data_IF_059311869817
#
_entry.id   IF_059311869817
#
_cell.length_a   1.000
_cell.length_b   1.000
_cell.length_c   1.000
_cell.angle_alpha   90.00
_cell.angle_beta   90.00
_cell.angle_gamma   90.00
#
_symmetry.space_group_name_H-M   'P 1'
#
loop_
_entity.id
_entity.type
_entity.pdbx_description
1 polymer ?
#
# COMPACT_ATOMS: atom_id res chain seq x y z
N UNK A 1 20.87 -8.68 -17.90
CA UNK A 1 20.91 -9.60 -16.86
C UNK A 1 20.65 -8.36 -15.93
N UNK A 2 19.33 -8.46 -15.02
CA UNK A 2 19.29 -7.78 -14.35
C UNK A 2 19.09 -8.74 -13.06
N UNK A 3 20.19 -8.94 -11.32
CA UNK A 3 20.00 -9.88 -10.62
C UNK A 3 18.75 -10.02 -10.02
N UNK A 4 18.24 -10.59 -9.69
CA UNK A 4 16.85 -10.89 -8.66
C UNK A 4 16.95 -10.87 -7.58
N UNK A 5 16.46 -9.77 -7.13
CA UNK A 5 16.36 -9.20 -5.78
C UNK A 5 16.27 -10.64 -4.43
N UNK A 6 17.59 -10.44 -3.77
CA UNK A 6 18.20 -11.74 -2.74
C UNK A 6 16.75 -11.56 -1.96
N UNK A 7 16.80 -12.76 -0.77
CA UNK A 7 15.82 -12.41 0.46
C UNK A 7 15.84 -11.46 1.11
N UNK A 8 17.35 -11.38 1.01
CA UNK A 8 18.18 -9.86 2.26
C UNK A 8 17.84 -8.59 1.88
N UNK A 9 17.09 -8.30 0.73
CA UNK A 9 16.33 -6.73 0.35
C UNK A 9 15.42 -6.90 0.78
N UNK A 10 14.47 -8.36 0.42
CA UNK A 10 13.10 -8.47 0.92
C UNK A 10 12.68 -7.99 2.68
N UNK A 11 13.83 -8.49 3.53
CA UNK A 11 14.16 -8.36 4.85
C UNK A 11 14.53 -7.38 5.10
N UNK A 12 15.40 -6.68 4.50
CA UNK A 12 15.83 -5.16 4.88
C UNK A 12 14.58 -3.74 4.60
N UNK A 13 13.78 -4.38 3.67
CA UNK A 13 12.70 -3.71 2.85
C UNK A 13 11.27 -3.74 4.27
N UNK A 14 11.10 -5.00 4.91
CA UNK A 14 9.92 -4.87 5.81
C UNK A 14 10.46 -4.39 7.23
N UNK A 15 12.03 -4.67 7.47
CA UNK A 15 12.62 -3.92 8.86
C UNK A 15 12.42 -2.37 8.56
N UNK A 16 12.59 -1.67 7.30
CA UNK A 16 12.45 -0.16 6.88
C UNK A 16 10.96 -0.19 7.13
N UNK A 17 10.05 -0.63 6.83
CA UNK A 17 8.64 -0.59 6.86
C UNK A 17 7.85 -0.54 8.47
N UNK A 18 8.38 -1.44 8.89
CA UNK A 18 8.14 -1.82 10.25
C UNK A 18 9.34 -0.40 11.13
N UNK A 19 9.84 -0.01 11.06
CA UNK A 19 10.26 1.32 11.57
C UNK A 19 9.06 2.53 11.12
N UNK A 20 8.36 2.63 10.47
CA UNK A 20 7.70 3.79 9.58
C UNK A 20 6.01 2.98 10.41
N UNK A 21 5.83 2.35 11.37
CA UNK A 21 4.75 2.01 12.11
C UNK A 21 4.42 3.20 13.18
N UNK A 22 3.37 3.45 12.98
CA UNK A 22 3.56 5.10 14.58
C UNK A 22 3.47 6.02 14.25
N UNK A 23 4.65 6.31 13.04
CA UNK A 23 4.95 7.43 12.43
C UNK A 23 4.07 8.26 11.58
N UNK A 24 2.98 7.30 10.70
CA UNK A 24 2.23 7.87 10.00
C UNK A 24 0.67 7.77 10.55
N UNK A 25 -0.06 9.23 10.39
CA UNK A 25 -1.48 9.50 11.25
C UNK A 25 -2.35 8.28 10.71
N UNK A 26 -2.18 7.46 9.46
CA UNK A 26 -3.28 6.41 9.11
C UNK A 26 -2.89 5.37 9.26
N UNK A 27 -3.66 4.33 10.34
CA UNK A 27 -3.65 3.14 10.93
C UNK A 27 -3.43 1.98 9.93
N UNK A 28 -3.84 2.92 8.19
CA UNK A 28 -4.25 1.43 7.85
C UNK A 28 -3.46 1.19 6.10
N UNK A 29 -2.32 2.45 6.89
CA UNK A 29 -1.66 2.15 5.39
C UNK A 29 -0.66 1.28 5.39
N UNK A 30 0.12 0.64 6.70
CA UNK A 30 0.47 -0.19 7.00
C UNK A 30 0.01 -1.48 8.10
N UNK A 31 0.03 -2.74 7.21
CA UNK A 31 -0.87 -3.71 8.10
C UNK A 31 0.42 -4.94 7.88
N UNK A 32 0.15 -5.46 9.37
CA UNK A 32 1.13 -6.66 9.11
C UNK A 32 0.46 -7.68 8.75
N UNK A 33 0.81 -8.79 8.09
CA UNK A 33 -0.13 -10.10 8.16
C UNK A 33 -1.25 -10.10 9.17
N UNK A 34 -0.95 -10.19 10.48
CA UNK A 34 -1.57 -10.44 11.87
C UNK A 34 -2.84 -9.63 11.61
N UNK A 35 -2.73 -8.06 11.12
CA UNK A 35 -3.22 -7.09 10.96
C UNK A 35 -4.58 -7.22 10.14
N UNK A 36 -4.08 -7.36 9.26
CA UNK A 36 -4.80 -7.71 7.77
C UNK A 36 -5.57 -8.95 8.42
N UNK A 37 -5.38 -10.53 8.66
CA UNK A 37 -5.78 -11.04 8.66
C UNK A 37 -7.36 -10.85 9.79
N UNK A 38 -7.02 -9.80 10.88
CA UNK A 38 -7.82 -9.32 11.57
C UNK A 38 -8.76 -8.66 10.63
N UNK A 39 -8.39 -7.72 10.15
CA UNK A 39 -9.41 -6.92 8.93
C UNK A 39 -10.24 -7.65 7.89
N UNK A 40 -9.19 -8.57 7.63
CA UNK A 40 -10.26 -9.69 6.67
C UNK A 40 -11.14 -10.92 7.25
N UNK A 41 -11.38 -10.68 8.87
CA UNK A 41 -12.37 -11.29 9.77
C UNK A 41 -13.20 -10.57 10.03
N UNK A 42 -13.16 -9.34 10.33
CA UNK A 42 -13.91 -8.26 10.71
C UNK A 42 -15.09 -8.15 9.45
N UNK A 43 -14.32 -7.97 7.95
CA UNK A 43 -15.01 -7.57 7.09
C UNK A 43 -15.87 -8.74 6.44
N UNK A 44 -15.61 -9.90 6.94
CA UNK A 44 -16.19 -11.15 6.42
C UNK A 44 -17.42 -10.89 7.57
N UNK A 45 -17.12 -11.02 9.07
CA UNK A 45 -18.03 -11.02 9.63
C UNK A 45 -19.02 -9.87 9.69
N UNK A 46 -18.97 -8.83 8.93
CA UNK A 46 -19.99 -7.44 8.62
C UNK A 46 -20.61 -7.72 7.38
N UNK A 47 -19.62 -8.55 6.88
CA UNK A 47 -20.49 -9.12 5.38
C UNK A 47 -21.47 -10.36 6.00
N UNK A 48 -21.32 -11.18 6.55
CA UNK A 48 -22.28 -12.47 6.82
C UNK A 48 -23.44 -11.95 7.90
N UNK A 49 -23.34 -10.41 8.27
CA UNK A 49 -24.15 -10.34 9.23
C UNK A 49 -25.71 -9.60 8.83
N UNK A 50 -26.37 -10.70 8.98
CA UNK A 50 -28.11 -10.80 8.38
C UNK A 50 -28.82 -9.28 9.36
N UNK A 51 -28.40 -8.87 10.44
CA UNK A 51 -28.80 -8.07 11.11
C UNK A 51 -28.73 -6.53 11.20
N UNK A 52 -29.20 -5.81 11.60
CA UNK A 52 -28.74 -4.18 11.59
C UNK A 52 -27.15 -3.97 12.08
N UNK A 53 -26.61 -3.37 11.29
CA UNK A 53 -25.06 -2.95 10.61
C UNK A 53 -24.31 -1.75 11.74
N UNK A 54 -23.31 -2.37 12.65
CA UNK A 54 -22.85 -1.43 13.11
C UNK A 54 -22.46 -0.34 12.67
N UNK A 55 -21.82 1.14 12.92
CA UNK A 55 -21.29 2.26 12.48
C UNK A 55 -20.26 1.28 11.81
N UNK A 56 -19.61 0.65 12.74
CA UNK A 56 -17.97 0.23 12.28
C UNK A 56 -17.95 -0.94 10.87
N UNK A 57 -19.19 -1.55 11.42
CA UNK A 57 -19.35 -2.76 9.85
C UNK A 57 -19.59 -1.62 8.89
N UNK A 58 -20.33 -1.05 8.77
CA UNK A 58 -20.35 -0.43 7.68
C UNK A 58 -19.85 0.40 6.63
N UNK A 59 -18.83 0.96 7.40
CA UNK A 59 -17.30 1.76 7.43
C UNK A 59 -16.30 0.55 6.96
N UNK A 60 -16.21 -0.72 7.63
CA UNK A 60 -15.55 -1.82 6.82
C UNK A 60 -16.35 -2.72 5.53
N UNK A 61 -17.32 -2.18 5.61
CA UNK A 61 -18.51 -3.03 4.20
C UNK A 61 -17.96 -1.79 3.24
N UNK A 62 -18.48 -0.32 3.62
CA UNK A 62 -17.64 0.51 1.89
C UNK A 62 -16.17 0.35 1.98
N UNK A 63 -15.19 0.21 2.45
CA UNK A 63 -13.86 0.68 2.52
C UNK A 63 -13.06 -0.73 2.12
N UNK A 64 -13.62 -1.79 2.29
CA UNK A 64 -12.74 -2.78 2.34
C UNK A 64 -14.01 -4.18 1.99
N UNK A 65 -15.10 -4.51 1.64
CA UNK A 65 -15.95 -5.37 1.42
C UNK A 65 -15.54 -6.10 0.17
N UNK A 66 -14.70 -5.08 -0.68
CA UNK A 66 -14.38 -5.76 -2.00
C UNK A 66 -13.03 -6.59 -1.85
N UNK A 67 -12.59 -6.11 -0.49
CA UNK A 67 -11.46 -7.77 -0.24
C UNK A 67 -11.40 -9.15 -0.65
N UNK A 68 -12.46 -8.79 0.37
CA UNK A 68 -13.44 -10.46 0.56
C UNK A 68 -13.70 -11.32 -0.51
N UNK A 69 -14.12 -10.65 -1.54
CA UNK A 69 -14.84 -11.62 -3.04
C UNK A 69 -13.75 -11.55 -3.78
N UNK A 70 -12.63 -11.32 -2.76
CA UNK A 70 -11.65 -11.54 -4.27
C UNK A 70 -10.02 -12.90 -3.01
N UNK A 71 -10.23 -12.72 -2.09
CA UNK A 71 -9.20 -14.00 -1.46
C UNK A 71 -9.78 -15.20 -1.78
N UNK A 72 -11.49 -15.11 -1.95
CA UNK A 72 -12.33 -16.69 -2.10
C UNK A 72 -12.14 -16.56 -3.27
N UNK A 73 -12.15 -15.52 -4.13
CA UNK A 73 -11.62 -15.92 -6.25
C UNK A 73 -10.46 -16.36 -6.17
N UNK A 74 -9.60 -16.16 -5.53
CA UNK A 74 -7.91 -16.82 -5.65
C UNK A 74 -7.50 -18.02 -4.83
N UNK A 75 -8.80 -18.04 -3.91
CA UNK A 75 -8.73 -19.55 -3.24
C UNK A 75 -9.15 -20.74 -4.09
N UNK A 76 -10.54 -20.20 -4.79
CA UNK A 76 -11.00 -21.41 -6.21
C UNK A 76 -9.87 -21.38 -7.08
N UNK A 77 -9.10 -20.51 -7.42
CA UNK A 77 -8.34 -20.54 -8.76
C UNK A 77 -7.35 -21.19 -8.46
N UNK A 78 -6.62 -21.07 -7.16
CA UNK A 78 -5.66 -21.76 -6.79
C UNK A 78 -5.58 -23.66 -6.27
N UNK A 79 -6.53 -23.81 -6.20
CA UNK A 79 -6.94 -25.13 -6.40
C UNK A 79 -7.29 -25.77 -8.00
N UNK A 80 -6.67 -24.91 -8.98
CA UNK A 80 -6.83 -25.48 -10.50
C UNK A 80 -6.21 -25.47 -11.32
N UNK A 81 -4.31 -24.88 -10.57
CA UNK A 81 -3.38 -24.93 -11.70
C UNK A 81 -1.84 -25.46 -10.65
N UNK A 82 -1.88 -26.38 -11.60
CA UNK A 82 -0.11 -26.86 -10.96
C UNK A 82 0.89 -26.12 -12.09
N UNK A 83 1.13 -24.88 -11.80
CA UNK A 83 2.92 -24.69 -12.86
C UNK A 83 3.49 -23.69 -11.76
N UNK A 84 4.61 -23.22 -11.52
CA UNK A 84 5.51 -22.61 -10.64
C UNK A 84 5.65 -21.50 -11.15
N UNK A 85 4.84 -20.75 -11.72
CA UNK A 85 5.20 -19.30 -12.26
C UNK A 85 4.09 -18.74 -12.72
N UNK A 86 3.11 -18.59 -11.81
CA UNK A 86 1.40 -18.02 -11.79
C UNK A 86 1.74 -16.78 -10.71
N UNK A 87 2.26 -16.01 -11.74
CA UNK A 87 2.09 -14.27 -11.43
C UNK A 87 0.77 -13.71 -11.48
N UNK A 88 -0.27 -13.65 -10.59
CA UNK A 88 -2.04 -13.04 -10.40
C UNK A 88 -2.04 -12.75 -11.69
N UNK A 89 -3.29 -13.45 -12.52
CA UNK A 89 -4.18 -12.88 -13.41
C UNK A 89 -4.62 -11.43 -13.09
N UNK A 90 -4.54 -10.41 -14.48
CA UNK A 90 -5.39 -9.66 -14.17
C UNK A 90 -6.69 -9.78 -14.63
N UNK A 91 -7.34 -9.07 -13.20
CA UNK A 91 -9.13 -9.23 -13.72
C UNK A 91 -9.63 -6.94 -13.89
N UNK A 92 -9.85 -7.05 -14.99
CA UNK A 92 -10.36 -5.29 -14.98
C UNK A 92 -11.88 -5.61 -14.08
N UNK A 93 -11.49 -5.23 -12.84
CA UNK A 93 -12.36 -4.73 -12.07
C UNK A 93 -12.39 -3.06 -11.69
N UNK A 94 -13.04 -2.41 -12.44
CA UNK A 94 -11.96 -0.92 -12.30
C UNK A 94 -12.08 0.17 -11.38
N UNK A 95 -13.17 -0.43 -10.13
CA UNK A 95 -13.44 0.08 -9.07
C UNK A 95 -12.34 -0.94 -7.90
N UNK A 96 -12.19 -1.73 -8.03
CA UNK A 96 -11.66 -2.17 -6.69
C UNK A 96 -10.33 -2.69 -6.53
N UNK A 97 -10.03 -2.25 -5.05
CA UNK A 97 -9.03 -1.51 -4.98
C UNK A 97 -8.42 -2.62 -3.66
N UNK A 98 -7.05 -2.70 -3.99
CA UNK A 98 -6.60 -4.23 -3.03
C UNK A 98 -5.47 -3.53 -1.50
N UNK A 99 -5.67 -4.50 -0.56
CA UNK A 99 -4.68 -3.98 0.31
C UNK A 99 -4.37 -5.14 0.18
N UNK A 100 -2.71 -4.40 0.40
CA UNK A 100 -1.68 -5.78 0.76
C UNK A 100 -0.95 -5.81 2.20
N UNK A 101 -1.03 -6.62 2.72
CA UNK A 101 0.16 -6.65 4.14
C UNK A 101 1.28 -6.60 3.57
N UNK A 102 2.23 -6.26 4.97
CA UNK A 102 3.49 -5.70 4.26
C UNK A 102 4.64 -6.70 3.92
N UNK A 103 4.58 -7.63 3.94
CA UNK A 103 5.08 -9.09 3.86
C UNK A 103 4.94 -9.28 2.66
N UNK A 104 4.10 -8.74 1.55
CA UNK A 104 3.61 -9.04 0.08
C UNK A 104 3.82 -7.41 -0.63
N UNK A 105 4.01 -6.51 0.07
CA UNK A 105 4.35 -5.42 -0.73
C UNK A 105 5.72 -5.21 -1.08
N UNK A 106 6.67 -5.71 -1.26
CA UNK A 106 7.72 -5.52 -1.84
C UNK A 106 7.65 -7.08 -2.92
N UNK A 107 7.18 -7.87 -3.27
CA UNK A 107 7.17 -8.91 -4.28
C UNK A 107 6.42 -7.91 -5.46
N UNK A 108 4.84 -7.58 -4.58
CA UNK A 108 3.79 -6.74 -5.33
C UNK A 108 4.45 -5.40 -6.34
N UNK A 109 5.62 -4.82 -5.35
CA UNK A 109 6.09 -3.19 -5.96
C UNK A 109 7.34 -3.96 -7.32
N UNK A 110 8.19 -5.41 -6.83
CA UNK A 110 9.21 -5.50 -8.12
C UNK A 110 8.39 -5.91 -9.04
N UNK A 111 7.29 -6.91 -8.82
CA UNK A 111 6.53 -7.03 -9.80
C UNK A 111 6.21 -6.07 -10.50
N UNK A 112 5.20 -5.10 -10.55
CA UNK A 112 4.39 -4.39 -10.60
C UNK A 112 5.59 -3.21 -11.59
N UNK A 113 6.75 -3.03 -10.77
CA UNK A 113 7.92 -2.19 -11.02
C UNK A 113 8.52 -2.95 -12.97
N UNK A 114 8.46 -4.45 -12.79
CA UNK A 114 9.03 -4.63 -13.53
C UNK A 114 7.49 -4.63 -15.29
N UNK A 115 6.37 -4.62 -14.64
CA UNK A 115 5.25 -5.11 -15.53
C UNK A 115 5.18 -3.64 -16.43
N UNK A 116 5.64 -2.12 -15.48
CA UNK A 116 5.14 -1.11 -15.99
C UNK A 116 6.44 -0.65 -16.68
N UNK A 117 7.63 -1.48 -17.28
CA UNK A 117 9.10 -1.37 -18.10
C UNK A 117 9.62 -0.25 -17.35
N UNK A 118 10.10 -0.99 -15.89
CA UNK A 118 10.86 -0.32 -14.73
C UNK A 118 10.79 1.20 -14.64
N UNK A 119 9.15 1.42 -14.63
CA UNK A 119 8.65 2.84 -14.37
C UNK A 119 9.02 3.44 -13.18
N UNK A 120 9.25 4.72 -13.05
CA UNK A 120 10.08 5.56 -12.06
C UNK A 120 8.68 5.87 -10.81
N UNK A 121 9.21 6.33 -10.08
CA UNK A 121 8.18 6.87 -8.65
C UNK A 121 7.08 7.14 -9.26
N UNK A 122 6.38 8.38 -9.71
CA UNK A 122 5.32 9.04 -10.13
C UNK A 122 4.54 7.92 -10.84
N UNK A 123 5.44 7.17 -11.92
CA UNK A 123 4.33 5.95 -12.62
C UNK A 123 4.50 5.26 -11.93
N UNK A 124 4.71 4.71 -11.38
CA UNK A 124 4.66 3.71 -10.00
C UNK A 124 3.49 3.96 -9.10
N UNK A 125 3.54 5.15 -8.27
CA UNK A 125 2.40 5.94 -7.74
C UNK A 125 1.15 5.65 -8.25
N UNK A 126 1.20 5.87 -10.19
CA UNK A 126 -0.26 6.46 -10.30
C UNK A 126 -0.47 5.22 -11.07
N UNK A 127 -0.12 4.41 -11.29
CA UNK A 127 -0.56 3.04 -12.04
C UNK A 127 -0.77 2.27 -10.68
N UNK A 128 0.15 1.99 -9.41
CA UNK A 128 -0.31 1.38 -8.23
C UNK A 128 -1.56 1.51 -7.84
N UNK A 129 -1.70 3.17 -7.67
CA UNK A 129 -3.40 3.53 -6.93
C UNK A 129 -4.38 3.10 -7.67
N UNK A 130 -4.54 2.23 -8.92
CA UNK A 130 -5.39 2.03 -9.25
C UNK A 130 -5.97 0.76 -8.75
N UNK A 131 -4.66 -0.16 -8.23
CA UNK A 131 -5.16 -1.43 -7.76
C UNK A 131 -4.53 -1.55 -6.11
N UNK A 132 -3.80 -0.48 -6.03
CA UNK A 132 -3.74 -1.19 -4.42
C UNK A 132 -3.76 0.27 -3.31
N UNK A 133 -4.74 0.51 -2.34
CA UNK A 133 -5.03 1.64 -1.50
C UNK A 133 -3.99 2.14 -0.47
N UNK A 134 -3.06 0.62 0.27
CA UNK A 134 -2.02 0.84 0.78
C UNK A 134 -1.02 1.09 0.82
N UNK A 135 -0.50 0.93 -0.21
CA UNK A 135 1.11 0.42 -0.99
C UNK A 135 1.56 2.40 -1.63
N UNK A 136 0.26 3.02 -2.18
CA UNK A 136 0.85 4.67 -2.50
C UNK A 136 0.95 5.40 -2.37
N UNK A 137 1.13 5.11 -0.78
CA UNK A 137 1.29 6.53 0.57
C UNK A 137 2.89 7.09 0.76
N UNK A 138 3.63 6.80 -0.10
CA UNK A 138 4.60 6.99 -0.61
C UNK A 138 5.08 8.38 -0.18
N UNK A 139 6.59 8.68 0.48
CA UNK A 139 6.63 10.32 0.75
C UNK A 139 6.59 11.41 -0.48
N UNK A 140 5.66 12.38 -0.16
CA UNK A 140 5.84 13.04 -0.99
C UNK A 140 6.39 14.18 -1.19
N UNK A 141 7.11 14.41 -1.67
CA UNK A 141 8.00 15.67 -2.24
C UNK A 141 6.90 17.20 -2.26
N UNK A 142 7.94 17.83 -0.96
CA UNK A 142 6.87 19.39 -1.23
C UNK A 142 7.65 19.94 -2.69
N UNK A 143 6.81 21.11 -3.33
CA UNK A 143 6.70 21.87 -4.08
C UNK A 143 7.63 22.96 -3.76
N UNK A 144 8.11 22.93 -2.42
CA UNK A 144 8.61 24.45 -1.78
C UNK A 144 10.01 23.99 -2.43
N UNK A 145 10.59 25.40 -2.63
CA UNK A 145 12.04 25.51 -3.35
C UNK A 145 13.26 26.02 -2.33
N UNK A 146 12.75 26.73 -1.38
CA UNK A 146 13.18 27.24 0.06
C UNK A 146 11.96 27.10 0.91
N UNK A 147 12.42 27.60 2.50
CA UNK A 147 11.36 27.87 3.77
C UNK A 147 10.43 27.29 3.50
N UNK A 148 9.98 26.43 3.60
CA UNK A 148 8.75 26.00 4.25
C UNK A 148 7.79 26.20 5.62
N UNK A 149 8.05 27.61 5.46
CA UNK A 149 7.47 27.72 7.28
C UNK A 149 5.72 28.18 6.81
N UNK A 150 5.03 28.21 5.94
CA UNK A 150 4.08 28.47 5.75
C UNK A 150 2.97 27.01 5.33
N UNK A 151 1.58 27.04 5.62
CA UNK A 151 0.41 26.03 4.70
C UNK A 151 0.92 25.93 3.02
N UNK A 152 1.56 26.32 2.50
CA UNK A 152 2.13 25.91 1.13
C UNK A 152 2.97 24.73 0.35
N UNK A 153 3.85 24.50 2.00
CA UNK A 153 4.13 23.55 2.18
C UNK A 153 3.72 22.37 1.97
N UNK A 154 3.44 21.51 1.25
CA UNK A 154 2.79 19.95 1.27
C UNK A 154 3.00 18.84 2.91
N UNK A 155 4.37 18.88 3.33
CA UNK A 155 4.78 18.77 4.42
C UNK A 155 4.23 19.39 5.62
N UNK A 156 4.51 20.73 5.90
CA UNK A 156 4.16 21.60 7.15
C UNK A 156 1.98 21.46 7.22
N UNK A 157 2.00 21.26 6.41
CA UNK A 157 0.30 21.21 6.11
C UNK A 157 -0.19 19.86 6.32
N UNK A 158 0.45 18.77 6.26
CA UNK A 158 0.26 17.39 6.69
C UNK A 158 0.62 17.59 8.61
N UNK A 159 1.41 18.51 8.99
CA UNK A 159 2.02 17.95 10.46
C UNK A 159 3.60 17.18 9.90
N UNK A 160 3.95 17.03 8.83
CA UNK A 160 5.08 16.26 8.08
C UNK A 160 6.30 17.20 8.06
N UNK A 161 7.41 16.30 8.88
CA UNK A 161 9.13 17.16 8.58
C UNK A 161 9.18 16.64 6.97
N UNK A 162 10.12 17.87 6.84
CA UNK A 162 10.19 18.20 5.35
C UNK A 162 11.95 16.88 5.47
N UNK A 163 12.77 16.23 4.63
CA UNK A 163 13.81 15.64 4.60
C UNK A 163 14.57 15.78 3.43
N UNK A 164 15.74 15.43 3.52
CA UNK A 164 16.85 16.10 2.42
C UNK A 164 16.61 15.68 1.01
N UNK A 165 15.45 14.61 0.59
CA UNK A 165 15.18 14.69 -0.48
C UNK A 165 14.02 15.56 -1.12
N UNK A 166 13.81 16.70 0.01
CA UNK A 166 12.51 17.61 -0.44
C UNK A 166 13.46 18.70 -1.43
N UNK A 167 14.42 18.73 -0.66
CA UNK A 167 15.53 20.37 -0.72
C UNK A 167 16.88 20.10 -1.36
N UNK A 168 17.34 18.70 -2.05
CA UNK A 168 18.53 18.15 -2.12
C UNK A 168 19.48 18.32 -1.48
N UNK A 169 19.52 18.33 0.53
CA UNK A 169 20.24 18.82 1.34
C UNK A 169 20.19 20.45 1.77
N UNK A 170 19.29 21.48 1.26
CA UNK A 170 19.44 22.57 1.63
C UNK A 170 18.33 23.00 2.31
N UNK A 171 19.13 23.63 3.16
CA UNK A 171 18.21 24.21 4.67
C UNK A 171 17.07 24.12 4.44
N UNK A 172 16.48 23.81 5.42
CA UNK A 172 14.51 24.00 5.07
C UNK A 172 14.15 24.16 7.02
N UNK A 173 12.97 25.14 7.25
CA UNK A 173 12.49 25.26 8.23
C UNK A 173 12.03 24.57 8.94
N UNK A 174 10.78 23.53 7.91
CA UNK A 174 10.27 22.36 8.43
C UNK A 174 11.28 21.21 8.43
N UNK A 175 12.22 20.99 8.88
CA UNK A 175 12.96 19.72 9.31
C UNK A 175 13.27 18.85 10.53
#
# INVERSE_FOLDING_TARGET
>A
MTALPTDNTKFKFVDEVKKLKGRTNSRLNILFKEEYDVLLSEVRDASSNNGPKTPLQYRRLERFGNIEKLVTRNKEQKGKENNEDSHNIVIDIRDVRYVAPVEEMFDILTIFHRSIGHGGRDRMKTEMSKQYSNITQGYQRCNCTKFCQNNTCRGKKKNRLCNSKCHQSSSCSNK
#
